data_IF_723141899957
#
_entry.id   IF_723141899957
#
_cell.length_a   1.000
_cell.length_b   1.000
_cell.length_c   1.000
_cell.angle_alpha   90.00
_cell.angle_beta   90.00
_cell.angle_gamma   90.00
#
_symmetry.space_group_name_H-M   'P 1'
#
loop_
_entity.id
_entity.type
_entity.pdbx_description
1 polymer ?
#
# COMPACT_ATOMS: atom_id res chain seq x y z
N UNK A 1 19.90 -4.28 -5.20
CA UNK A 1 18.43 -4.84 -5.27
C UNK A 1 18.44 -5.48 -6.90
N UNK A 2 18.47 -6.47 -7.33
CA UNK A 2 18.50 -7.25 -8.38
C UNK A 2 16.96 -8.37 -8.77
N UNK A 3 16.36 -8.42 -9.66
CA UNK A 3 15.05 -8.62 -10.36
C UNK A 3 15.06 -10.47 -9.11
N UNK A 4 15.86 -11.14 -9.45
CA UNK A 4 16.01 -12.28 -8.58
C UNK A 4 15.82 -12.17 -7.03
N UNK A 5 16.22 -10.91 -6.55
CA UNK A 5 15.98 -10.46 -5.24
C UNK A 5 14.64 -10.47 -4.49
N UNK A 6 13.11 -10.35 -5.39
CA UNK A 6 12.15 -9.92 -5.55
C UNK A 6 11.29 -10.96 -5.75
N UNK A 7 10.47 -11.11 -4.34
CA UNK A 7 8.90 -11.82 -4.36
C UNK A 7 7.80 -11.21 -4.34
N UNK A 8 6.98 -11.50 -5.58
CA UNK A 8 5.58 -10.79 -5.67
C UNK A 8 4.73 -11.48 -4.50
N UNK A 9 4.41 -10.86 -3.90
CA UNK A 9 3.23 -11.53 -2.97
C UNK A 9 2.08 -11.33 -3.80
N UNK A 10 0.76 -12.04 -4.04
CA UNK A 10 -0.59 -11.35 -4.99
C UNK A 10 -1.57 -12.12 -4.43
N UNK A 11 -2.50 -11.76 -3.42
CA UNK A 11 -3.75 -12.20 -3.08
C UNK A 11 -4.50 -12.37 -3.87
N UNK A 12 -5.14 -13.70 -4.20
CA UNK A 12 -6.23 -13.73 -5.36
C UNK A 12 -6.68 -14.81 -4.71
N UNK A 13 -7.85 -14.75 -5.22
CA UNK A 13 -9.30 -15.98 -5.30
C UNK A 13 -9.87 -15.85 -6.61
N UNK A 14 -9.20 -15.60 -7.75
CA UNK A 14 -9.72 -16.01 -8.81
C UNK A 14 -8.21 -16.83 -9.58
N UNK A 15 -9.40 -17.44 -10.89
CA UNK A 15 -8.20 -18.76 -11.25
C UNK A 15 -6.87 -18.12 -12.38
N UNK A 16 -7.47 -17.08 -12.59
CA UNK A 16 -6.51 -16.49 -13.45
C UNK A 16 -5.82 -15.30 -13.13
N UNK A 17 -4.58 -14.84 -12.53
CA UNK A 17 -3.69 -13.53 -12.47
C UNK A 17 -3.33 -12.88 -13.19
N UNK A 18 -3.85 -12.03 -13.51
CA UNK A 18 -3.90 -11.26 -14.67
C UNK A 18 -1.96 -10.19 -14.71
N UNK A 19 -2.17 -9.83 -13.55
CA UNK A 19 -0.80 -9.33 -13.07
C UNK A 19 0.71 -10.19 -13.22
N UNK A 20 0.31 -11.80 -13.10
CA UNK A 20 1.71 -12.40 -13.44
C UNK A 20 2.45 -12.22 -14.90
N UNK A 21 1.65 -11.45 -15.61
CA UNK A 21 2.52 -11.24 -17.36
C UNK A 21 2.72 -10.05 -17.14
N UNK A 22 2.76 -9.40 -16.22
CA UNK A 22 3.71 -7.99 -16.16
C UNK A 22 4.83 -8.48 -15.25
N UNK A 23 5.16 -9.47 -14.61
CA UNK A 23 5.97 -9.61 -13.31
C UNK A 23 7.59 -10.61 -14.65
N UNK A 24 8.31 -10.26 -14.66
CA UNK A 24 9.80 -10.62 -15.00
C UNK A 24 9.83 -12.05 -14.56
N UNK A 25 10.19 -12.83 -15.22
CA UNK A 25 10.34 -14.53 -15.17
C UNK A 25 11.67 -14.46 -13.97
N UNK A 26 12.16 -13.78 -13.85
CA UNK A 26 13.80 -13.97 -12.65
C UNK A 26 12.83 -13.14 -11.18
N UNK A 27 12.19 -12.67 -10.98
CA UNK A 27 11.04 -12.61 -9.77
C UNK A 27 10.87 -13.90 -9.44
N UNK A 28 10.59 -13.70 -8.15
CA UNK A 28 9.88 -15.01 -7.52
C UNK A 28 8.54 -14.63 -7.40
N UNK A 29 7.40 -15.21 -7.65
CA UNK A 29 5.90 -15.30 -7.55
C UNK A 29 5.12 -16.28 -6.51
N UNK A 30 4.54 -15.72 -5.46
CA UNK A 30 4.02 -16.32 -4.51
C UNK A 30 2.13 -15.99 -4.96
N UNK A 31 1.17 -16.90 -5.38
CA UNK A 31 -0.32 -16.44 -5.09
C UNK A 31 -0.63 -17.08 -3.49
N UNK A 32 -1.50 -16.11 -2.97
CA UNK A 32 -2.11 -16.01 -2.15
C UNK A 32 -3.38 -16.47 -2.03
N UNK A 33 -4.31 -17.80 -1.29
CA UNK A 33 -5.77 -17.45 -1.56
C UNK A 33 -6.49 -18.00 -0.12
N UNK A 34 -6.13 -16.67 0.34
CA UNK A 34 -6.28 -17.04 2.30
C UNK A 34 -8.10 -16.09 2.35
N UNK A 35 -8.55 -16.61 3.23
CA UNK A 35 -10.08 -15.49 3.05
C UNK A 35 -9.96 -13.78 2.72
N UNK A 36 -8.78 -13.29 3.51
CA UNK A 36 -8.58 -12.10 4.02
C UNK A 36 -7.25 -11.84 3.15
N UNK A 37 -7.38 -10.17 2.62
CA UNK A 37 -6.30 -9.79 2.25
C UNK A 37 -5.06 -9.82 2.78
N UNK A 38 -5.19 -9.45 4.07
CA UNK A 38 -3.84 -8.97 5.14
C UNK A 38 -3.75 -10.80 5.82
N UNK A 39 -4.40 -12.15 5.88
CA UNK A 39 -4.11 -12.72 5.77
C UNK A 39 -3.16 -13.51 4.43
N UNK A 40 -3.74 -13.29 3.38
CA UNK A 40 -2.86 -13.95 2.35
C UNK A 40 -1.68 -13.16 1.87
N UNK A 41 -1.69 -11.65 2.59
CA UNK A 41 -0.23 -11.23 2.09
C UNK A 41 0.54 -12.11 3.35
N UNK A 42 0.48 -11.74 4.34
CA UNK A 42 1.04 -12.63 5.73
C UNK A 42 1.33 -13.90 5.43
N UNK A 43 0.53 -14.74 5.08
CA UNK A 43 1.00 -16.01 4.41
C UNK A 43 2.32 -16.04 3.13
N UNK A 44 1.99 -14.91 2.17
CA UNK A 44 2.58 -15.07 1.00
C UNK A 44 4.43 -14.57 1.77
N UNK A 45 4.65 -13.38 2.53
CA UNK A 45 5.55 -12.99 2.61
C UNK A 45 6.48 -14.04 3.28
N UNK A 46 5.57 -15.08 4.44
CA UNK A 46 6.23 -16.78 5.16
C UNK A 46 6.51 -17.19 3.71
N UNK A 47 5.83 -17.80 2.94
CA UNK A 47 6.51 -18.43 2.09
C UNK A 47 7.37 -17.88 1.12
N UNK A 48 7.70 -16.79 1.24
CA UNK A 48 8.30 -15.98 0.27
C UNK A 48 10.52 -16.11 1.04
N UNK A 49 11.26 -16.24 0.08
CA UNK A 49 12.80 -16.53 0.72
C UNK A 49 13.87 -15.33 0.23
N UNK A 50 12.91 -14.14 -0.60
CA UNK A 50 13.61 -13.17 -1.01
C UNK A 50 13.96 -11.98 -0.15
N UNK A 51 14.81 -11.26 -0.26
CA UNK A 51 14.92 -9.72 0.61
C UNK A 51 14.22 -8.70 0.53
N UNK A 52 13.29 -8.77 -0.70
CA UNK A 52 12.85 -7.77 -0.95
C UNK A 52 11.37 -8.49 -1.60
N UNK A 53 10.14 -7.91 -1.12
CA UNK A 53 8.81 -8.02 -1.46
C UNK A 53 8.27 -6.99 -1.72
N UNK A 54 7.55 -7.78 -2.81
CA UNK A 54 6.43 -7.00 -3.39
C UNK A 54 4.98 -7.14 -3.58
N UNK A 55 4.03 -6.27 -2.88
CA UNK A 55 2.80 -6.66 -2.86
C UNK A 55 2.14 -6.20 -4.48
N UNK A 56 1.33 -6.72 -4.74
CA UNK A 56 0.92 -6.59 -5.66
C UNK A 56 -1.25 -7.62 -6.19
N UNK A 57 -1.47 -6.20 -6.11
CA UNK A 57 -3.13 -6.97 -6.68
C UNK A 57 -3.46 -7.92 -8.03
N UNK A 58 -3.75 -8.65 -8.29
CA UNK A 58 -4.04 -9.66 -9.22
C UNK A 58 -4.75 -9.21 -10.78
N UNK A 59 -5.48 -7.90 -10.66
CA UNK A 59 -5.74 -7.59 -11.77
C UNK A 59 -5.07 -5.89 -12.12
N UNK A 60 -3.92 -5.91 -11.92
CA UNK A 60 -2.97 -4.96 -12.53
C UNK A 60 -2.32 -4.97 -13.40
N UNK A 61 -1.62 -4.15 -13.98
CA UNK A 61 -0.65 -4.21 -15.11
C UNK A 61 0.07 -3.26 -15.15
N UNK A 62 1.31 -3.43 -15.14
CA UNK A 62 2.63 -2.14 -15.11
C UNK A 62 3.61 -2.92 -16.28
N UNK A 63 4.50 -1.60 -16.47
CA UNK A 63 5.20 -1.70 -17.76
C UNK A 63 7.13 -2.43 -17.31
N UNK A 64 7.61 -2.84 -17.57
CA UNK A 64 9.42 -2.74 -17.28
C UNK A 64 10.02 -1.42 -16.92
N UNK A 65 9.46 -0.32 -17.66
CA UNK A 65 9.97 0.89 -16.89
C UNK A 65 9.45 1.50 -15.46
N UNK A 66 8.27 1.18 -15.76
CA UNK A 66 7.84 1.61 -13.92
C UNK A 66 8.90 0.52 -12.74
N UNK A 67 8.77 -1.08 -13.15
CA UNK A 67 9.13 -1.68 -12.38
C UNK A 67 10.89 -1.17 -12.09
N UNK A 68 11.67 -1.01 -13.19
CA UNK A 68 13.27 -0.37 -13.05
C UNK A 68 12.81 0.70 -12.38
N UNK A 69 12.08 1.81 -12.29
CA UNK A 69 11.82 2.81 -11.88
C UNK A 69 11.70 2.53 -10.44
N UNK A 70 10.96 1.68 -9.70
CA UNK A 70 10.69 1.12 -8.21
C UNK A 70 12.09 0.84 -7.87
N UNK A 71 12.53 -0.40 -8.57
CA UNK A 71 13.66 -0.37 -7.95
C UNK A 71 14.97 0.44 -7.88
N UNK A 72 14.84 1.39 -8.45
CA UNK A 72 16.01 2.32 -8.78
C UNK A 72 16.02 2.96 -7.11
N UNK A 73 14.38 3.42 -7.31
CA UNK A 73 13.47 4.53 -5.98
C UNK A 73 14.17 3.52 -4.77
N UNK A 74 14.17 1.84 -4.30
CA UNK A 74 14.18 1.13 -3.70
C UNK A 74 15.78 1.45 -3.27
N UNK A 75 16.84 0.97 -4.23
CA UNK A 75 18.05 0.92 -4.11
C UNK A 75 18.96 2.53 -3.66
N UNK A 76 18.10 3.43 -4.11
CA UNK A 76 18.48 4.72 -3.27
C UNK A 76 17.74 5.08 -2.08
N UNK A 77 16.63 4.65 -1.61
CA UNK A 77 16.03 4.17 -0.44
C UNK A 77 16.00 2.70 0.70
N UNK A 78 17.00 2.22 0.85
CA UNK A 78 16.32 0.40 1.04
C UNK A 78 15.32 0.96 2.55
N UNK A 79 15.71 2.03 3.37
CA UNK A 79 14.77 1.55 5.09
C UNK A 79 13.23 2.33 4.53
N UNK A 80 13.12 2.29 3.15
CA UNK A 80 11.48 2.88 2.92
C UNK A 80 10.08 1.84 2.66
N UNK A 81 9.37 2.21 2.56
CA UNK A 81 8.08 1.56 1.95
C UNK A 81 7.79 2.37 0.69
N UNK A 82 7.75 2.14 -0.05
CA UNK A 82 7.85 2.54 -2.05
C UNK A 82 6.30 1.37 -2.12
N UNK A 83 5.51 2.78 -2.71
CA UNK A 83 3.49 2.00 -3.47
C UNK A 83 2.78 2.80 -3.80
N UNK A 84 2.21 2.79 -4.38
CA UNK A 84 1.18 3.88 -4.95
C UNK A 84 0.62 4.44 -3.87
N UNK A 85 0.45 5.68 -5.15
CA UNK A 85 -0.67 6.68 -3.41
C UNK A 85 -2.12 6.24 -3.21
N UNK A 86 -2.16 6.41 -2.13
CA UNK A 86 -3.35 6.41 -1.39
C UNK A 86 -4.58 7.24 -1.90
N UNK A 87 -5.64 6.81 -1.67
CA UNK A 87 -7.09 7.54 -1.77
C UNK A 87 -6.81 9.34 -1.08
N UNK A 88 -6.76 10.16 -1.93
CA UNK A 88 -7.16 11.96 -1.26
C UNK A 88 -8.33 11.11 0.15
N UNK A 89 -8.30 11.65 1.41
CA UNK A 89 -7.12 12.68 1.74
C UNK A 89 -6.38 11.95 2.55
N UNK A 90 -5.86 10.51 2.50
CA UNK A 90 -4.98 9.79 3.24
C UNK A 90 -3.44 10.07 2.46
N UNK A 91 -2.38 10.07 3.68
CA UNK A 91 -0.78 9.98 3.27
C UNK A 91 -0.43 8.88 3.41
N UNK A 92 -1.13 7.81 2.62
CA UNK A 92 -0.76 6.08 3.25
C UNK A 92 -0.66 5.57 1.60
N UNK A 93 -0.40 4.43 1.41
CA UNK A 93 0.14 3.75 0.64
C UNK A 93 -0.93 2.78 0.50
N UNK A 94 -1.21 2.58 -0.90
CA UNK A 94 -2.06 1.39 -1.24
C UNK A 94 -1.24 0.05 -2.20
N UNK A 95 -1.67 -1.42 -1.43
CA UNK A 95 -1.13 -2.38 -1.47
C UNK A 95 -1.45 -3.09 -2.81
N UNK A 96 -2.34 -2.43 -3.60
CA UNK A 96 -2.56 -2.53 -5.22
C UNK A 96 -0.91 -2.37 -5.74
N UNK A 97 0.38 -1.66 -5.63
CA UNK A 97 1.47 -1.95 -5.72
C UNK A 97 2.31 -1.67 -4.62
N UNK A 98 3.06 -2.27 -3.85
CA UNK A 98 4.10 -1.85 -2.79
C UNK A 98 5.44 -2.86 -2.87
N UNK A 99 6.42 -1.97 -2.65
CA UNK A 99 8.15 -2.31 -2.73
C UNK A 99 8.76 -2.61 -1.97
N UNK A 100 8.95 -3.24 -0.42
CA UNK A 100 9.95 -2.89 0.33
C UNK A 100 11.03 -3.94 0.90
N UNK A 101 11.82 -4.01 1.55
CA UNK A 101 12.60 -4.83 2.36
C UNK A 101 11.78 -5.85 3.67
N UNK A 102 11.91 -7.33 3.50
CA UNK A 102 11.19 -8.21 4.55
C UNK A 102 11.68 -7.35 6.04
N UNK A 103 13.13 -7.16 6.52
CA UNK A 103 13.37 -7.00 7.13
C UNK A 103 12.32 -5.87 7.64
N UNK A 104 11.96 -4.85 6.85
CA UNK A 104 10.86 -3.52 7.68
C UNK A 104 9.51 -4.29 7.83
N UNK A 105 9.17 -5.72 7.20
CA UNK A 105 8.06 -6.46 7.44
C UNK A 105 8.25 -6.78 8.85
N UNK A 106 9.10 -7.48 8.88
CA UNK A 106 9.33 -8.27 10.25
C UNK A 106 9.79 -7.26 11.52
N UNK A 107 10.22 -6.05 11.36
CA UNK A 107 10.32 -5.02 12.43
C UNK A 107 8.73 -4.66 12.73
N UNK A 108 7.64 -4.53 11.53
CA UNK A 108 6.78 -3.59 11.75
C UNK A 108 5.87 -4.35 12.81
N UNK A 109 5.93 -6.25 12.16
CA UNK A 109 4.88 -7.16 12.16
C UNK A 109 3.94 -7.45 11.56
N UNK A 110 3.39 -8.39 11.12
CA UNK A 110 2.42 -8.44 10.04
C UNK A 110 0.97 -7.67 9.96
N UNK A 111 0.73 -7.91 8.90
CA UNK A 111 -0.55 -6.89 8.46
C UNK A 111 -2.15 -7.69 9.33
N UNK A 112 -2.76 -6.64 9.52
CA UNK A 112 -4.01 -7.16 10.32
C UNK A 112 -4.62 -8.10 9.46
N UNK A 113 -5.55 -9.66 9.73
CA UNK A 113 -6.05 -10.25 8.74
C UNK A 113 -7.31 -10.10 8.73
N UNK A 114 -7.77 -8.66 8.26
CA UNK A 114 -8.89 -7.88 7.91
C UNK A 114 -8.77 -8.00 6.12
N UNK A 115 -10.11 -8.08 5.81
CA UNK A 115 -10.23 -7.91 4.51
C UNK A 115 -10.22 -6.68 3.23
N UNK A 116 -10.23 -5.22 4.44
CA UNK A 116 -9.84 -3.98 3.62
C UNK A 116 -8.71 -3.01 5.03
N UNK A 117 -8.29 -2.37 4.39
CA UNK A 117 -7.35 -1.38 5.04
C UNK A 117 -5.98 -1.38 5.91
N UNK A 118 -5.92 -3.20 5.87
CA UNK A 118 -4.86 -3.73 6.40
C UNK A 118 -3.41 -3.00 5.70
N UNK A 119 -3.31 -2.66 4.67
CA UNK A 119 -2.55 -1.54 4.36
C UNK A 119 -2.11 -0.93 4.97
N UNK A 120 -3.53 0.45 4.84
CA UNK A 120 -3.59 1.62 5.24
C UNK A 120 -3.07 1.26 7.21
N UNK A 121 -3.77 0.59 7.75
CA UNK A 121 -3.08 0.25 8.94
C UNK A 121 -1.59 0.34 9.36
N UNK A 122 -1.13 -0.91 8.28
CA UNK A 122 0.32 -1.05 8.53
C UNK A 122 1.29 0.02 7.99
N UNK A 123 0.84 0.60 7.12
CA UNK A 123 1.67 2.25 6.89
C UNK A 123 1.54 2.79 7.86
N UNK A 124 0.83 3.31 8.99
CA UNK A 124 0.13 4.08 10.07
C UNK A 124 1.32 3.19 11.05
N UNK A 125 1.26 2.06 11.45
CA UNK A 125 2.59 1.41 12.18
C UNK A 125 3.97 1.91 11.60
N UNK A 126 4.51 1.30 10.12
CA UNK A 126 5.28 2.31 9.62
C UNK A 126 5.69 3.64 9.87
N UNK A 127 5.01 4.21 9.69
CA UNK A 127 5.33 5.73 9.87
C UNK A 127 5.37 6.65 11.54
N UNK A 128 5.15 5.38 12.39
CA UNK A 128 5.08 5.39 13.66
C UNK A 128 6.55 4.84 14.07
N UNK A 129 6.89 4.17 13.88
CA UNK A 129 8.46 3.23 13.68
C UNK A 129 9.71 4.17 13.07
N UNK A 130 9.28 4.93 12.60
CA UNK A 130 10.20 6.27 11.52
C UNK A 130 10.48 5.87 10.26
N UNK A 131 9.67 4.74 9.42
CA UNK A 131 9.42 4.54 7.89
C UNK A 131 9.36 5.64 7.14
N UNK A 132 9.94 5.45 6.38
CA UNK A 132 9.11 6.40 5.24
C UNK A 132 8.66 5.85 4.41
N UNK A 133 7.42 6.05 3.60
CA UNK A 133 6.40 5.94 2.89
C UNK A 133 6.94 6.90 1.47
N UNK A 134 7.11 6.18 0.23
CA UNK A 134 7.76 7.12 -1.24
C UNK A 134 6.57 6.65 -1.75
N UNK A 135 5.30 7.57 -2.04
CA UNK A 135 4.40 7.88 -3.07
C UNK A 135 4.52 7.59 -4.35
N UNK A 136 4.27 6.62 -5.18
CA UNK A 136 4.35 6.91 -6.85
C UNK A 136 2.54 6.98 -7.16
N UNK A 137 2.09 8.37 -8.13
CA UNK A 137 1.00 8.11 -8.96
C UNK A 137 0.51 6.60 -8.94
N UNK A 138 -0.85 6.54 -9.06
CA UNK A 138 -1.84 5.02 -8.62
C UNK A 138 -1.86 5.18 -10.77
N UNK A 139 -1.73 6.45 -11.05
CA UNK A 139 -2.15 6.21 -12.52
C UNK A 139 -0.80 5.32 -13.53
N UNK A 140 0.12 5.26 -13.02
CA UNK A 140 1.86 4.78 -13.06
C UNK A 140 1.57 2.94 -13.20
N UNK A 141 0.14 2.38 -12.96
CA UNK A 141 -0.28 1.29 -13.38
C UNK A 141 -1.36 1.46 -13.65
N UNK A 142 -1.73 0.56 -14.24
CA UNK A 142 -3.29 0.08 -14.88
C UNK A 142 -3.88 -0.91 -14.35
N UNK A 143 -4.88 0.10 -13.94
CA UNK A 143 -5.68 -1.26 -13.18
C UNK A 143 -7.23 -1.97 -13.67
N UNK A 144 -7.20 -3.02 -13.81
CA UNK A 144 -8.45 -3.35 -14.28
C UNK A 144 -9.69 -3.38 -14.14
N UNK A 145 -10.85 -2.76 -14.59
CA UNK A 145 -11.99 -2.29 -14.03
C UNK A 145 -12.58 -3.51 -13.35
N UNK A 146 -13.22 -3.17 -12.14
CA UNK A 146 -14.03 -3.90 -11.22
C UNK A 146 -15.30 -3.17 -10.37
N UNK A 147 -15.85 -3.90 -10.02
CA UNK A 147 -17.18 -2.99 -8.75
C UNK A 147 -16.46 -2.62 -7.87
N UNK A 148 -17.26 -0.98 -7.80
CA UNK A 148 -16.83 -0.37 -6.88
C UNK A 148 -17.07 -0.83 -5.78
N UNK A 149 -16.42 -0.39 -4.48
CA UNK A 149 -16.96 -0.51 -2.95
C UNK A 149 -17.82 0.49 -2.30
N UNK A 150 -18.63 0.03 -1.64
CA UNK A 150 -19.97 0.38 -0.70
C UNK A 150 -19.12 1.13 0.01
N UNK A 151 -19.83 2.95 -0.13
CA UNK A 151 -19.72 3.88 0.78
C UNK A 151 -19.53 3.73 2.51
N UNK A 152 -20.53 2.98 2.42
CA UNK A 152 -20.57 2.28 3.80
C UNK A 152 -19.54 1.39 4.21
N UNK A 153 -18.69 1.25 3.20
CA UNK A 153 -17.18 -0.08 3.92
C UNK A 153 -16.20 1.17 4.17
N UNK A 154 -16.35 2.48 3.95
CA UNK A 154 -15.30 3.31 4.35
C UNK A 154 -15.52 3.99 5.23
N UNK A 155 -16.85 4.47 5.94
CA UNK A 155 -16.92 4.92 7.10
C UNK A 155 -16.64 3.43 8.36
N UNK A 156 -16.63 2.58 8.11
CA UNK A 156 -16.39 1.39 8.91
C UNK A 156 -14.90 1.27 9.16
N UNK A 157 -14.28 1.51 7.90
CA UNK A 157 -12.89 1.26 7.87
C UNK A 157 -12.15 2.61 8.86
N UNK A 158 -12.39 3.92 9.12
CA UNK A 158 -12.38 5.21 9.46
C UNK A 158 -12.33 5.02 10.77
N UNK A 159 -13.85 4.41 11.40
CA UNK A 159 -13.70 3.93 12.64
C UNK A 159 -13.11 2.80 13.33
N UNK A 160 -12.48 2.20 12.42
CA UNK A 160 -12.10 0.43 12.82
C UNK A 160 -10.34 1.43 13.15
N UNK A 161 -10.18 2.30 11.83
CA UNK A 161 -8.70 2.53 12.51
C UNK A 161 -8.36 3.60 13.15
N UNK A 162 -9.53 4.34 13.83
CA UNK A 162 -9.34 5.23 15.02
C UNK A 162 -9.34 4.65 16.63
N UNK A 163 -10.01 3.50 15.92
CA UNK A 163 -10.12 2.48 17.68
C UNK A 163 -8.36 2.12 17.54
N UNK A 164 -8.02 1.85 16.79
CA UNK A 164 -6.85 0.99 16.90
C UNK A 164 -5.46 1.86 16.64
N UNK A 165 -5.65 3.56 16.32
CA UNK A 165 -4.88 4.36 16.50
C UNK A 165 -5.65 5.68 16.88
N UNK A 166 -5.86 5.74 18.06
CA UNK A 166 -7.14 6.98 18.60
C UNK A 166 -6.04 8.68 18.57
N UNK A 167 -4.49 8.45 18.37
CA UNK A 167 -3.81 9.79 18.07
C UNK A 167 -3.82 10.47 16.59
N UNK A 168 -5.27 9.54 15.79
CA UNK A 168 -5.12 10.10 14.25
C UNK A 168 -6.41 10.65 14.45
N UNK A 169 -7.13 10.74 15.38
CA UNK A 169 -8.09 11.85 15.59
C UNK A 169 -7.29 13.29 15.89
N UNK A 170 -6.45 13.64 16.83
CA UNK A 170 -6.25 14.88 16.94
C UNK A 170 -5.48 15.33 15.92
N UNK A 171 -4.64 14.67 14.72
CA UNK A 171 -4.11 15.00 14.03
C UNK A 171 -5.07 14.83 13.40
N UNK A 172 -6.22 14.13 12.84
CA UNK A 172 -7.73 14.65 11.79
C UNK A 172 -7.99 16.10 12.34
N UNK A 173 -8.37 16.32 13.21
CA UNK A 173 -9.09 17.84 13.79
C UNK A 173 -8.02 18.89 13.38
N UNK A 174 -6.68 18.59 13.78
CA UNK A 174 -5.84 19.79 12.96
C UNK A 174 -5.94 19.54 11.99
N UNK A 175 -6.02 19.10 10.94
CA UNK A 175 -5.78 19.13 10.09
C UNK A 175 -7.35 19.76 9.00
N UNK A 176 -8.14 19.85 9.86
CA UNK A 176 -9.67 20.11 9.30
C UNK A 176 -9.50 21.49 10.05
N UNK A 177 -9.62 21.56 10.98
CA UNK A 177 -8.78 23.77 11.42
C UNK A 177 -8.04 23.88 10.02
N UNK A 178 -6.87 23.42 10.37
CA UNK A 178 -6.57 24.41 9.65
C UNK A 178 -6.50 24.82 8.04
N UNK A 179 -7.41 23.57 7.20
CA UNK A 179 -8.30 23.70 6.01
C UNK A 179 -9.13 24.92 6.35
N UNK A 180 -10.25 24.88 7.57
CA UNK A 180 -10.96 25.71 7.81
C UNK A 180 -10.45 27.38 7.79
N UNK A 181 -9.15 27.41 8.34
CA UNK A 181 -8.69 28.43 8.74
C UNK A 181 -8.14 29.33 7.21
N UNK A 182 -7.45 28.21 6.57
CA UNK A 182 -7.13 28.97 5.10
C UNK A 182 -8.18 29.12 4.22
N UNK A 183 -9.37 28.51 4.34
CA UNK A 183 -10.53 28.93 3.46
C UNK A 183 -10.87 30.50 3.89
N UNK A 184 -10.85 30.61 4.87
CA UNK A 184 -11.47 32.08 5.85
C UNK A 184 -10.04 32.98 5.42
N UNK A 185 -8.57 32.78 4.81
CA UNK A 185 -8.08 34.03 4.59
C UNK A 185 -8.27 33.86 3.34
N UNK A 186 -8.56 32.84 2.48
CA UNK A 186 -8.76 33.34 1.00
C UNK A 186 -9.95 33.40 0.82
N UNK A 187 -11.36 33.97 1.54
CA UNK A 187 -11.79 34.98 1.56
C UNK A 187 -11.73 36.22 2.06
N UNK A 188 -10.49 36.66 2.25
CA UNK A 188 -10.29 38.12 2.83
C UNK A 188 -9.56 38.99 1.89
N UNK A 189 -9.33 37.94 1.22
CA UNK A 189 -8.26 38.44 0.01
C UNK A 189 -8.95 38.80 -1.27
N UNK A 190 -10.84 38.44 -1.37
CA UNK A 190 -11.42 39.06 -2.59
C UNK A 190 -12.63 39.80 -2.04
N UNK A 191 -11.84 40.67 -1.06
CA UNK A 191 -13.06 41.67 -0.67
C UNK A 191 -12.12 43.17 -0.39
#
# INVERSE_FOLDING_TARGET
>A
MQLKDITFVIPTNKPKVKTVGSIPTECSIVECREYTQGKARNEGVKKSKTEWIAFADDDIKFTPEFLAYVIQLANNNPNSIIGLQGYSPSPYLISRFMLFKRSIYDDIGPLKEVRHGEETEWCIRATKKGYKLIAIPRESVYHYPHEKGKFKNEIKLIFWLLSLHPDLIIRGIKKVIYKIQKSSDDIEYQL
#
